data_IF_769606244096
#
_entry.id   IF_769606244096
#
_cell.length_a   1.000
_cell.length_b   1.000
_cell.length_c   1.000
_cell.angle_alpha   90.00
_cell.angle_beta   90.00
_cell.angle_gamma   90.00
#
_symmetry.space_group_name_H-M   'P 1'
#
loop_
_entity.id
_entity.type
_entity.pdbx_description
1 polymer ?
#
# COMPACT_ATOMS: atom_id res chain seq x y z
N UNK A 1 11.83 -1.91 9.87
CA UNK A 1 13.38 -2.53 9.02
C UNK A 1 13.53 -0.89 8.21
N UNK A 2 13.15 0.36 9.13
CA UNK A 2 13.83 1.49 8.61
C UNK A 2 15.11 1.85 9.23
N UNK A 3 15.99 2.58 8.50
CA UNK A 3 17.27 2.52 8.89
C UNK A 3 17.32 3.40 10.65
N UNK A 4 17.89 2.78 11.72
CA UNK A 4 18.07 2.98 13.04
C UNK A 4 16.93 2.73 13.68
N UNK A 5 15.94 2.04 12.86
CA UNK A 5 15.10 1.40 13.74
C UNK A 5 15.17 -0.21 14.02
N UNK A 6 15.28 -0.39 15.32
CA UNK A 6 15.46 -1.91 15.94
C UNK A 6 14.59 -2.44 16.81
N UNK A 7 14.16 -3.73 17.38
CA UNK A 7 13.09 -4.16 17.91
C UNK A 7 12.80 -3.28 18.95
N UNK A 8 13.92 -2.29 19.88
CA UNK A 8 13.23 -1.38 20.40
C UNK A 8 12.57 -0.34 20.03
N UNK A 9 13.17 0.37 18.95
CA UNK A 9 12.29 1.67 18.60
C UNK A 9 10.72 1.10 18.36
N UNK A 10 10.43 -0.48 17.22
CA UNK A 10 9.75 -0.97 17.35
C UNK A 10 8.75 -0.96 18.34
N UNK A 11 9.28 -1.71 19.70
CA UNK A 11 8.41 -1.58 20.85
C UNK A 11 7.80 -0.32 21.24
N UNK A 12 8.61 1.07 21.06
CA UNK A 12 8.49 1.73 21.24
C UNK A 12 7.24 2.98 20.68
N UNK A 13 7.08 2.25 19.15
CA UNK A 13 6.31 2.22 17.88
C UNK A 13 5.06 2.07 18.86
N UNK A 14 4.94 0.48 18.76
CA UNK A 14 3.56 0.12 19.90
C UNK A 14 3.14 0.71 20.83
N UNK A 15 3.62 0.87 21.79
CA UNK A 15 3.62 1.69 22.97
C UNK A 15 2.97 3.15 22.71
N UNK A 16 3.51 3.51 21.75
CA UNK A 16 2.90 4.79 21.38
C UNK A 16 1.34 4.73 21.02
N UNK A 17 1.30 3.80 19.54
CA UNK A 17 0.02 3.33 18.92
C UNK A 17 -1.14 2.63 19.83
N UNK A 18 -0.79 2.35 21.16
CA UNK A 18 -1.82 1.74 22.54
C UNK A 18 -2.06 2.93 23.04
N UNK A 19 -1.43 4.29 23.14
CA UNK A 19 -1.92 5.24 23.76
C UNK A 19 -3.21 6.26 22.81
N UNK A 20 -3.27 5.78 21.39
CA UNK A 20 -4.18 6.01 20.19
C UNK A 20 -5.46 5.23 20.04
N UNK A 21 -5.28 3.85 20.54
CA UNK A 21 -6.29 2.73 19.54
C UNK A 21 -6.41 2.64 18.92
N UNK A 22 -6.05 3.04 17.47
CA UNK A 22 -7.02 3.49 16.08
C UNK A 22 -7.96 2.13 15.74
N UNK A 23 -8.50 1.95 15.29
CA UNK A 23 -9.87 1.18 14.62
C UNK A 23 -9.10 0.33 13.50
N UNK A 24 -8.28 0.75 13.05
CA UNK A 24 -7.10 0.15 12.14
C UNK A 24 -6.52 0.47 11.96
N UNK A 25 -4.95 -0.50 11.99
CA UNK A 25 -3.53 -0.23 11.20
C UNK A 25 -3.15 -0.96 10.40
N UNK A 26 -1.73 -0.38 9.51
CA UNK A 26 -1.36 -1.00 8.63
C UNK A 26 0.22 -1.66 9.49
N UNK A 27 0.75 -2.50 9.31
CA UNK A 27 2.23 -3.16 9.58
C UNK A 27 3.23 -2.89 8.12
N UNK A 28 3.93 -2.26 7.75
CA UNK A 28 4.37 -2.49 7.08
C UNK A 28 6.29 -2.18 6.85
N UNK A 29 6.50 -3.56 6.05
CA UNK A 29 7.86 -4.24 5.85
C UNK A 29 8.44 -3.12 4.78
N UNK A 30 9.77 -2.70 5.31
CA UNK A 30 10.97 -1.64 4.08
C UNK A 30 10.92 -2.16 3.07
N UNK A 31 10.04 -1.76 1.70
CA UNK A 31 10.66 -2.28 0.25
C UNK A 31 11.49 -0.84 -0.24
N UNK A 32 12.71 -1.69 -0.77
CA UNK A 32 13.81 -0.71 -1.14
C UNK A 32 13.25 -0.16 -3.03
N UNK A 33 13.03 1.03 -3.26
CA UNK A 33 12.50 1.35 -4.32
C UNK A 33 14.00 1.65 -5.28
N UNK A 34 14.05 2.15 -6.34
CA UNK A 34 14.69 1.46 -7.61
C UNK A 34 15.47 2.92 -7.30
N UNK A 35 14.52 4.16 -7.39
CA UNK A 35 15.43 5.57 -7.21
C UNK A 35 15.56 6.42 -5.84
N UNK A 36 15.02 5.39 -4.60
CA UNK A 36 15.32 6.11 -3.55
C UNK A 36 16.62 6.52 -3.16
N UNK A 37 16.80 7.88 -1.99
CA UNK A 37 18.48 7.79 -1.87
C UNK A 37 18.97 6.72 -1.16
N UNK A 38 17.99 6.25 -0.29
CA UNK A 38 18.33 5.05 0.40
C UNK A 38 18.81 3.66 -0.28
N UNK A 39 18.09 3.60 -1.73
CA UNK A 39 19.03 2.61 -2.19
C UNK A 39 20.11 2.76 -3.36
N UNK A 40 20.13 4.31 -3.22
CA UNK A 40 21.54 4.45 -4.50
C UNK A 40 22.84 4.57 -3.18
N UNK A 41 22.52 4.89 -1.79
CA UNK A 41 23.50 5.01 -0.75
C UNK A 41 23.15 3.40 0.22
N UNK A 42 23.14 2.76 -0.42
CA UNK A 42 23.17 1.15 -0.03
C UNK A 42 24.02 1.03 0.56
N UNK A 43 24.75 0.48 2.03
CA UNK A 43 25.78 0.28 2.55
C UNK A 43 26.65 1.39 3.00
N UNK A 44 25.83 2.64 3.21
CA UNK A 44 26.63 3.92 4.28
C UNK A 44 25.98 3.22 5.43
N UNK A 45 26.72 3.56 6.51
CA UNK A 45 26.14 3.15 7.96
C UNK A 45 24.62 3.87 8.21
N UNK A 46 24.47 5.17 7.75
CA UNK A 46 23.02 6.16 8.10
C UNK A 46 22.08 5.09 7.52
N UNK A 47 22.03 4.55 6.28
CA UNK A 47 21.08 3.85 5.76
C UNK A 47 21.17 1.77 6.49
N UNK A 48 21.82 1.57 6.97
CA UNK A 48 22.18 0.05 7.58
C UNK A 48 20.76 -0.09 7.90
N UNK A 49 19.81 -1.03 7.42
CA UNK A 49 18.80 -1.07 7.47
C UNK A 49 18.62 -2.55 8.74
N UNK A 50 17.89 -2.86 9.63
CA UNK A 50 17.52 -4.02 10.60
C UNK A 50 18.01 -5.44 9.59
N UNK A 51 18.71 -6.36 10.43
CA UNK A 51 18.90 -7.71 9.92
C UNK A 51 17.58 -8.39 9.50
N UNK A 52 17.73 -9.62 9.15
CA UNK A 52 16.73 -10.01 9.17
C UNK A 52 16.20 -10.81 10.12
N UNK A 53 17.08 -11.08 11.74
CA UNK A 53 16.60 -11.64 13.08
C UNK A 53 15.71 -10.39 13.74
N UNK A 54 16.38 -8.92 13.31
CA UNK A 54 15.74 -8.30 13.60
C UNK A 54 14.52 -7.75 13.45
N UNK A 55 14.24 -8.13 12.23
CA UNK A 55 12.91 -7.98 11.16
C UNK A 55 11.93 -9.04 11.60
N UNK A 56 12.87 -10.59 11.98
CA UNK A 56 11.44 -11.42 12.20
C UNK A 56 11.18 -10.88 13.83
N UNK A 57 12.09 -10.80 14.47
CA UNK A 57 11.64 -10.26 16.27
C UNK A 57 10.41 -8.74 16.22
N UNK A 58 10.98 -7.99 15.35
CA UNK A 58 9.69 -7.15 15.52
C UNK A 58 7.96 -7.37 14.82
N UNK A 59 8.34 -7.87 13.72
CA UNK A 59 7.38 -8.92 13.25
C UNK A 59 6.63 -10.29 14.37
N UNK A 60 6.86 -10.83 15.11
CA UNK A 60 6.47 -11.21 16.21
C UNK A 60 6.28 -10.59 17.06
N UNK A 61 6.49 -9.21 17.83
CA UNK A 61 6.42 -8.39 18.28
C UNK A 61 5.08 -7.76 18.02
N UNK A 62 4.72 -7.58 16.72
CA UNK A 62 3.46 -6.75 15.65
C UNK A 62 2.16 -8.05 15.89
N UNK A 63 2.67 -9.15 15.79
CA UNK A 63 1.43 -10.60 16.14
C UNK A 63 1.06 -10.31 17.38
N UNK A 64 2.23 -10.53 18.69
CA UNK A 64 1.68 -10.41 18.92
C UNK A 64 0.87 -9.62 20.20
N UNK A 65 1.54 -8.24 19.85
CA UNK A 65 0.69 -6.42 19.83
C UNK A 65 -0.66 -6.99 19.58
N UNK A 66 -0.91 -7.11 18.60
CA UNK A 66 -2.20 -7.01 17.61
C UNK A 66 -2.82 -8.17 17.95
N UNK A 67 -2.57 -8.92 18.38
CA UNK A 67 -3.70 -10.39 18.93
C UNK A 67 -4.21 -10.10 20.24
N UNK A 68 -3.04 -9.30 21.18
CA UNK A 68 -3.68 -9.18 22.40
C UNK A 68 -4.57 -7.67 22.39
N UNK A 69 -4.31 -6.98 21.55
CA UNK A 69 -5.59 -5.88 21.93
C UNK A 69 -6.91 -5.72 20.60
N UNK A 70 -7.11 -7.08 20.67
CA UNK A 70 -8.24 -8.05 19.57
C UNK A 70 -8.31 -7.74 18.44
N UNK A 71 -6.72 -6.98 17.61
CA UNK A 71 -7.05 -6.57 16.54
C UNK A 71 -7.16 -8.22 15.75
N UNK A 72 -7.57 -8.20 14.60
CA UNK A 72 -7.76 -9.32 13.67
C UNK A 72 -7.33 -8.94 12.26
N UNK A 73 -6.06 -9.25 11.49
CA UNK A 73 -5.72 -9.64 9.86
C UNK A 73 -6.78 -9.63 9.18
N UNK A 74 -7.16 -8.24 8.28
CA UNK A 74 -8.09 -8.52 7.34
C UNK A 74 -7.68 -8.45 5.57
N UNK A 75 -6.22 -8.06 5.95
CA UNK A 75 -5.59 -8.34 4.24
C UNK A 75 -4.37 -8.10 4.39
N UNK A 76 -3.58 -8.57 3.08
CA UNK A 76 -2.40 -8.89 2.86
C UNK A 76 -1.63 -8.18 1.55
N UNK A 77 -0.68 -7.58 1.23
CA UNK A 77 -0.64 -6.88 0.34
C UNK A 77 1.41 -6.72 0.05
N UNK A 78 1.69 -8.06 -1.01
CA UNK A 78 3.18 -7.98 -1.05
C UNK A 78 3.60 -6.67 -1.96
N UNK A 79 5.00 -5.83 -1.33
CA UNK A 79 4.98 -5.42 -2.71
C UNK A 79 6.62 -6.37 -3.01
N UNK A 80 6.96 -5.48 -4.54
CA UNK A 80 8.50 -6.33 -4.89
C UNK A 80 9.30 -5.67 -3.99
N UNK A 81 10.97 -6.47 -4.08
CA UNK A 81 11.84 -6.55 -3.05
C UNK A 81 11.36 -5.53 -1.72
N UNK A 82 10.52 -6.31 -0.83
CA UNK A 82 10.06 -6.49 0.68
C UNK A 82 11.95 -6.86 1.16
N UNK A 83 12.03 -6.27 2.62
CA UNK A 83 12.80 -7.01 3.11
C UNK A 83 12.42 -8.02 3.62
N UNK A 84 12.97 -9.39 4.02
CA UNK A 84 12.92 -10.07 4.56
C UNK A 84 11.70 -11.59 3.78
N UNK A 85 11.49 -11.22 2.88
CA UNK A 85 10.34 -10.87 2.06
C UNK A 85 8.98 -11.60 2.66
N UNK A 86 8.96 -10.94 3.56
CA UNK A 86 7.92 -10.50 4.36
C UNK A 86 6.79 -9.99 3.74
N UNK A 87 5.34 -9.49 4.16
CA UNK A 87 4.25 -8.93 3.65
C UNK A 87 4.17 -7.73 4.44
N UNK A 88 2.79 -6.94 3.90
CA UNK A 88 2.38 -5.89 4.60
C UNK A 88 1.00 -6.61 5.40
N UNK A 89 0.63 -6.34 6.37
CA UNK A 89 -0.30 -6.68 7.02
C UNK A 89 -1.21 -5.45 7.71
N UNK A 90 -2.28 -5.66 7.07
CA UNK A 90 -3.84 -4.83 7.80
C UNK A 90 -4.65 -5.05 8.63
N UNK A 91 -4.52 -4.72 9.66
CA UNK A 91 -5.19 -5.09 11.05
C UNK A 91 -6.64 -4.46 11.21
N UNK A 92 -7.45 -4.61 11.74
CA UNK A 92 -8.41 -4.05 12.23
C UNK A 92 -9.08 -4.35 13.81
N UNK A 93 -9.69 -3.50 14.33
CA UNK A 93 -10.60 -4.10 15.65
C UNK A 93 -12.05 -4.58 14.75
N UNK A 94 -12.43 -5.54 15.05
CA UNK A 94 -13.86 -6.33 14.19
C UNK A 94 -15.25 -5.76 13.71
N UNK A 95 -15.50 -5.22 12.70
CA UNK A 95 -16.25 -4.43 11.99
C UNK A 95 -15.91 -2.66 11.82
N UNK A 96 -14.54 -3.05 11.86
CA UNK A 96 -13.88 -1.35 11.83
C UNK A 96 -13.11 -1.38 10.27
N UNK A 97 -12.83 -2.54 9.71
CA UNK A 97 -12.08 -2.89 8.87
C UNK A 97 -12.29 -1.82 7.52
N UNK A 98 -11.55 -1.41 6.62
CA UNK A 98 -11.62 -0.28 6.03
C UNK A 98 -11.59 -1.10 4.15
N UNK A 99 -12.91 -0.92 4.25
CA UNK A 99 -13.81 -1.30 2.78
C UNK A 99 -12.89 -0.75 1.52
N UNK A 100 -12.62 0.66 1.54
CA UNK A 100 -11.54 0.59 0.72
C UNK A 100 -10.20 0.15 0.10
N UNK A 101 -9.11 -0.73 1.41
CA UNK A 101 -8.44 -1.25 1.81
C UNK A 101 -8.83 -2.60 1.10
N UNK A 102 -10.20 -3.60 1.29
CA UNK A 102 -10.43 -4.50 0.64
C UNK A 102 -10.85 -4.81 -0.68
N UNK A 103 -11.97 -3.47 -1.05
CA UNK A 103 -11.84 -3.32 -2.44
C UNK A 103 -10.80 -3.14 -3.60
N UNK A 104 -9.66 -2.45 -2.96
CA UNK A 104 -8.70 -2.18 -3.46
C UNK A 104 -7.66 -3.45 -3.63
N UNK A 105 -7.06 -4.48 -2.80
CA UNK A 105 -6.35 -5.46 -3.08
C UNK A 105 -7.16 -6.39 -3.41
N UNK A 106 -8.44 -6.63 -3.72
CA UNK A 106 -9.82 -7.78 -4.34
C UNK A 106 -9.43 -7.29 -5.48
N UNK A 107 -9.10 -6.11 -6.04
CA UNK A 107 -9.66 -5.70 -7.13
C UNK A 107 -10.99 -5.34 -7.73
N UNK A 108 -12.05 -5.14 -6.70
CA UNK A 108 -13.22 -5.32 -6.91
C UNK A 108 -14.15 -4.03 -7.64
N UNK A 109 -13.55 -2.95 -7.54
CA UNK A 109 -13.42 -1.94 -7.75
C UNK A 109 -12.89 -1.25 -9.03
N UNK A 110 -13.39 0.11 -9.95
CA UNK A 110 -13.24 0.38 -10.81
C UNK A 110 -12.66 1.67 -9.82
N UNK A 111 -11.24 1.79 -10.02
CA UNK A 111 -10.25 3.14 -9.38
C UNK A 111 -10.10 4.04 -10.22
N UNK A 112 -10.40 5.70 -10.53
CA UNK A 112 -9.21 6.58 -10.76
C UNK A 112 -8.60 6.92 -10.20
N UNK A 113 -7.44 6.89 -10.65
CA UNK A 113 -5.90 7.44 -9.97
C UNK A 113 -5.84 8.64 -10.56
N UNK A 114 -5.99 9.48 -9.41
CA UNK A 114 -5.25 10.93 -9.87
C UNK A 114 -3.93 11.50 -9.26
N UNK A 115 -3.29 12.22 -9.87
CA UNK A 115 -1.38 12.92 -9.32
C UNK A 115 -0.62 11.90 -10.01
N UNK A 116 0.22 12.42 -10.10
CA UNK A 116 2.19 11.96 -10.31
C UNK A 116 1.77 10.19 -9.83
N UNK A 117 2.31 9.14 -10.83
CA UNK A 117 2.26 8.04 -10.06
C UNK A 117 1.50 7.18 -9.67
N UNK A 118 0.22 7.78 -9.78
CA UNK A 118 -1.05 7.31 -9.67
C UNK A 118 -1.90 6.22 -10.75
N UNK A 119 -2.54 4.98 -10.86
CA UNK A 119 -2.92 3.96 -11.82
C UNK A 119 -4.40 4.44 -11.67
N UNK A 120 -5.22 4.56 -12.52
CA UNK A 120 -6.13 3.96 -12.82
C UNK A 120 -6.49 2.42 -13.45
N UNK A 121 -7.61 1.84 -12.76
CA UNK A 121 -7.98 0.40 -12.80
C UNK A 121 -9.38 0.68 -13.19
N UNK A 122 -9.42 -0.02 -14.46
CA UNK A 122 -10.91 -0.04 -15.20
C UNK A 122 -11.46 -1.43 -14.94
N UNK A 123 -12.10 -1.87 -14.31
CA UNK A 123 -13.03 -3.61 -14.32
C UNK A 123 -14.31 -3.78 -15.60
N UNK A 124 -14.00 -4.20 -16.27
CA UNK A 124 -15.14 -4.36 -16.92
C UNK A 124 -16.06 -5.33 -16.56
N UNK A 125 -17.68 -4.57 -16.10
CA UNK A 125 -18.39 -5.00 -15.54
C UNK A 125 -18.98 -6.64 -16.15
N UNK A 126 -18.98 -7.28 -17.27
CA UNK A 126 -18.97 -8.17 -17.90
C UNK A 126 -18.63 -9.53 -17.88
N UNK A 127 -16.82 -9.17 -18.07
CA UNK A 127 -15.89 -10.68 -18.13
C UNK A 127 -15.10 -9.71 -16.77
N UNK A 128 -15.23 -9.04 -16.22
CA UNK A 128 -13.90 -8.69 -14.98
C UNK A 128 -12.75 -8.33 -15.53
N UNK A 129 -12.52 -8.41 -16.24
CA UNK A 129 -10.85 -7.88 -17.04
C UNK A 129 -10.83 -6.68 -16.87
N UNK A 130 -9.79 -6.21 -16.34
CA UNK A 130 -8.67 -4.95 -15.40
C UNK A 130 -7.79 -4.45 -16.62
N UNK A 131 -8.18 -3.07 -17.02
CA UNK A 131 -7.42 -2.44 -17.63
C UNK A 131 -6.79 -1.38 -16.65
N UNK A 132 -5.42 -0.82 -17.12
CA UNK A 132 -5.24 -0.38 -16.32
C UNK A 132 -4.15 1.00 -17.02
N UNK A 133 -4.75 2.10 -16.70
CA UNK A 133 -4.25 3.56 -17.46
C UNK A 133 -2.82 3.96 -16.04
N UNK A 134 -1.31 4.08 -16.13
CA UNK A 134 -0.53 4.98 -14.90
C UNK A 134 -0.66 5.89 -15.57
N UNK A 135 -0.86 7.24 -14.57
CA UNK A 135 -0.07 8.49 -15.17
C UNK A 135 2.06 8.57 -14.56
N UNK A 136 2.52 9.45 -15.77
CA UNK A 136 3.80 9.78 -15.52
C UNK A 136 4.66 9.72 -13.73
N UNK A 137 5.03 8.92 -13.30
CA UNK A 137 6.14 8.35 -11.71
C UNK A 137 6.86 9.54 -11.64
N UNK A 138 7.21 10.42 -12.88
CA UNK A 138 8.44 11.47 -12.57
C UNK A 138 7.61 12.83 -12.89
N UNK A 139 7.36 13.65 -11.82
CA UNK A 139 6.83 14.82 -11.36
C UNK A 139 6.92 15.59 -12.30
N UNK A 140 8.12 15.99 -12.93
CA UNK A 140 8.38 16.67 -14.62
C UNK A 140 7.29 16.46 -15.25
N UNK A 141 7.28 15.38 -15.70
CA UNK A 141 6.39 14.24 -16.71
C UNK A 141 5.32 14.35 -16.76
N UNK A 142 4.93 14.24 -15.54
CA UNK A 142 3.36 14.38 -15.20
C UNK A 142 2.49 16.18 -15.41
N UNK A 143 3.55 17.12 -14.99
CA UNK A 143 3.35 18.18 -15.30
C UNK A 143 3.25 18.84 -16.52
N UNK A 144 4.22 18.27 -17.21
CA UNK A 144 4.56 18.33 -18.66
C UNK A 144 3.12 17.65 -19.12
N UNK A 145 2.38 16.95 -18.89
CA UNK A 145 1.71 15.77 -19.72
C UNK A 145 -0.11 15.47 -18.97
N UNK A 146 -0.02 16.15 -18.08
CA UNK A 146 -1.26 15.99 -16.79
C UNK A 146 -2.73 16.45 -17.76
N UNK A 147 -3.01 17.14 -18.86
CA UNK A 147 -3.94 17.49 -19.98
C UNK A 147 -4.15 16.02 -20.42
N UNK A 148 -3.17 15.02 -21.20
CA UNK A 148 -3.09 14.06 -22.11
C UNK A 148 -4.07 13.05 -21.08
N UNK A 149 -3.04 12.84 -19.68
CA UNK A 149 -4.07 12.45 -19.10
C UNK A 149 -4.93 12.15 -18.59
N UNK A 150 -5.80 13.80 -18.40
CA UNK A 150 -6.97 13.60 -18.03
C UNK A 150 -7.87 13.27 -18.88
N UNK A 151 -7.22 13.56 -20.14
CA UNK A 151 -8.34 13.35 -21.45
C UNK A 151 -8.74 11.74 -21.90
N UNK A 152 -7.11 10.79 -21.64
CA UNK A 152 -7.13 9.87 -21.96
C UNK A 152 -8.34 9.15 -20.80
N UNK A 153 -8.58 9.47 -19.25
CA UNK A 153 -9.06 9.15 -18.70
C UNK A 153 -10.07 9.38 -18.57
N UNK A 154 -10.92 10.59 -19.17
CA UNK A 154 -12.58 10.63 -19.70
C UNK A 154 -12.86 10.04 -21.09
N UNK A 155 -12.27 9.57 -21.84
CA UNK A 155 -12.58 8.14 -22.83
C UNK A 155 -12.14 7.25 -22.10
N UNK A 156 -11.50 6.80 -20.99
CA UNK A 156 -11.85 5.20 -20.68
C UNK A 156 -13.38 5.66 -19.58
N UNK A 157 -13.53 6.38 -18.67
CA UNK A 157 -14.77 6.44 -18.16
C UNK A 157 -15.75 6.49 -19.18
N UNK A 158 -15.76 7.16 -20.34
CA UNK A 158 -17.04 7.16 -21.23
C UNK A 158 -17.27 5.75 -21.65
N UNK A 159 -16.01 5.19 -22.03
CA UNK A 159 -16.38 3.90 -22.58
C UNK A 159 -17.26 2.69 -21.41
N UNK A 160 -16.24 2.87 -20.31
CA UNK A 160 -16.62 2.04 -19.18
C UNK A 160 -18.14 2.31 -18.50
N UNK A 161 -18.64 3.53 -18.57
CA UNK A 161 -20.38 3.80 -18.14
C UNK A 161 -20.75 3.35 -20.06
N UNK A 162 -20.67 3.47 -20.57
CA UNK A 162 -21.64 3.54 -21.96
C UNK A 162 -21.36 1.55 -21.71
N UNK A 163 -20.53 0.50 -21.38
CA UNK A 163 -20.12 -0.88 -21.15
C UNK A 163 -21.32 -0.61 -19.95
N UNK A 164 -21.48 -0.73 -18.89
CA UNK A 164 -22.91 -0.83 -17.58
C UNK A 164 -24.48 -1.22 -18.15
N UNK A 165 -24.34 -2.30 -17.75
CA UNK A 165 -25.64 -2.52 -17.63
C UNK A 165 -27.17 -1.48 -16.78
N UNK A 166 -27.27 -0.93 -17.98
CA UNK A 166 -28.54 -0.15 -17.00
C UNK A 166 -29.06 -0.49 -16.12
N UNK A 167 -28.94 -0.03 -14.95
CA UNK A 167 -29.42 -0.21 -13.49
C UNK A 167 -31.36 -0.59 -13.70
N UNK A 168 -31.41 -1.85 -13.82
CA UNK A 168 -33.06 -1.99 -13.79
C UNK A 168 -33.88 -1.88 -12.72
#
# INVERSE_FOLDING_TARGET
GLPGEGPEEFAHSLAETEKLMPESLTIHTLSFKRASEMTRHRGEEKYRVASRDEINAMMDAAVSWTASHGYVPYYLYRQKNILGNLENVGYALPGKESLYNILIIEEMQTIVGLGCGATSKWIDPATGEITRLANPKEPRAYIDTYRKYIELKMEALEKWYASRPLAA
#
